data_IF_536137573333
#
_entry.id   IF_536137573333
#
_cell.length_a   1.000
_cell.length_b   1.000
_cell.length_c   1.000
_cell.angle_alpha   90.00
_cell.angle_beta   90.00
_cell.angle_gamma   90.00
#
_symmetry.space_group_name_H-M   'P 1'
#
loop_
_entity.id
_entity.type
_entity.pdbx_description
1 polymer ?
#
# COMPACT_ATOMS: atom_id res chain seq x y z
N UNK A 1 -6.17 28.02 22.43
CA UNK A 1 -5.70 28.00 20.75
C UNK A 1 -6.94 27.74 19.91
N UNK A 2 -7.39 29.14 19.58
CA UNK A 2 -9.03 28.95 19.15
C UNK A 2 -8.21 29.08 17.57
N UNK A 3 -9.06 28.27 16.21
CA UNK A 3 -8.82 27.87 15.44
C UNK A 3 -10.18 28.59 14.72
N UNK A 4 -9.29 30.04 13.78
CA UNK A 4 -10.37 31.15 13.17
C UNK A 4 -11.16 30.46 11.99
N UNK A 5 -10.37 29.64 11.63
CA UNK A 5 -10.47 28.72 10.01
C UNK A 5 -9.99 27.61 9.86
N UNK A 6 -10.82 26.47 9.44
CA UNK A 6 -10.01 24.93 9.67
C UNK A 6 -10.40 24.40 8.09
N UNK A 7 -9.45 24.31 6.85
CA UNK A 7 -9.75 23.37 5.85
C UNK A 7 -9.30 22.43 6.02
N UNK A 8 -9.85 21.24 6.12
CA UNK A 8 -8.78 19.56 5.42
C UNK A 8 -9.62 19.27 4.22
N UNK A 9 -8.78 19.12 3.24
CA UNK A 9 -8.95 18.52 1.90
C UNK A 9 -8.20 17.10 1.70
N UNK A 10 -8.49 15.96 0.90
CA UNK A 10 -7.89 15.48 0.29
C UNK A 10 -6.89 16.07 -0.90
N UNK A 11 -5.57 15.69 -1.23
CA UNK A 11 -4.72 16.63 -2.13
C UNK A 11 -3.52 15.34 -2.72
N UNK A 12 -3.20 15.82 -4.13
CA UNK A 12 -1.95 15.15 -4.96
C UNK A 12 -1.23 16.26 -5.11
N UNK A 13 0.10 16.26 -3.57
CA UNK A 13 1.02 17.52 -3.95
C UNK A 13 1.72 17.13 -5.46
N UNK A 14 2.23 18.32 -5.72
CA UNK A 14 3.30 18.14 -7.07
C UNK A 14 4.68 18.14 -6.68
N UNK A 15 4.89 18.24 -5.34
CA UNK A 15 6.38 18.29 -4.75
C UNK A 15 6.62 17.53 -3.18
N UNK A 16 7.58 16.94 -3.11
CA UNK A 16 7.42 15.94 -1.79
C UNK A 16 7.39 17.08 -0.56
N UNK A 17 6.50 16.48 0.34
CA UNK A 17 6.41 17.01 1.92
C UNK A 17 6.17 16.24 2.81
N UNK A 18 7.00 17.09 4.03
CA UNK A 18 6.89 15.81 5.05
C UNK A 18 5.65 16.00 5.86
N UNK A 19 5.35 14.71 6.66
CA UNK A 19 3.92 14.31 6.97
C UNK A 19 3.91 15.41 8.73
N UNK A 20 3.12 16.00 8.88
CA UNK A 20 3.14 17.28 10.23
C UNK A 20 3.20 16.27 11.34
N UNK A 21 2.47 15.07 11.08
CA UNK A 21 2.35 13.91 12.52
C UNK A 21 3.17 13.00 12.62
N UNK A 22 4.11 12.34 11.54
CA UNK A 22 5.00 11.31 11.74
C UNK A 22 6.51 11.78 11.62
N UNK A 23 6.33 12.95 10.59
CA UNK A 23 7.64 13.55 10.26
C UNK A 23 8.34 12.56 8.75
N UNK A 24 7.81 11.64 8.22
CA UNK A 24 8.03 10.82 7.20
C UNK A 24 7.80 12.15 5.96
N UNK A 25 8.69 11.55 4.78
CA UNK A 25 8.66 11.94 3.47
C UNK A 25 7.48 11.66 2.45
N UNK A 26 6.05 12.71 2.30
CA UNK A 26 4.99 11.98 1.55
C UNK A 26 5.41 11.96 0.02
N UNK A 27 5.80 11.31 -0.79
CA UNK A 27 6.12 11.61 -2.31
C UNK A 27 5.33 12.29 -3.06
N UNK A 28 5.83 13.09 -3.77
CA UNK A 28 4.76 14.11 -5.04
C UNK A 28 3.61 13.10 -5.54
N UNK A 29 2.71 13.24 -5.51
CA UNK A 29 1.19 12.21 -6.13
C UNK A 29 0.94 11.33 -5.21
N UNK A 30 1.35 11.52 -4.10
CA UNK A 30 1.33 9.90 -3.12
C UNK A 30 -0.09 10.18 -2.69
N UNK A 31 -1.29 9.06 -3.06
CA UNK A 31 -3.02 8.81 -2.56
C UNK A 31 -3.07 8.98 -1.09
N UNK A 32 -4.12 9.40 -0.62
CA UNK A 32 -4.45 9.33 0.35
C UNK A 32 -4.01 10.38 1.41
N UNK A 33 -3.13 11.49 0.84
CA UNK A 33 -2.58 12.64 1.27
C UNK A 33 -3.53 13.63 1.41
N UNK A 34 -3.62 14.09 3.24
CA UNK A 34 -4.29 15.37 3.31
C UNK A 34 -4.20 16.53 3.43
N UNK A 35 -4.32 17.61 3.42
CA UNK A 35 -3.61 18.94 3.49
C UNK A 35 -4.86 19.67 4.33
N UNK A 36 -4.12 20.36 5.19
CA UNK A 36 -4.74 20.71 6.40
C UNK A 36 -4.35 22.20 6.31
N UNK A 37 -5.63 23.67 6.60
CA UNK A 37 -5.19 24.81 6.45
C UNK A 37 -5.87 25.71 7.16
N UNK A 38 -5.49 26.71 7.84
CA UNK A 38 -5.82 27.65 8.55
C UNK A 38 -5.15 28.65 9.36
N UNK A 39 -6.02 29.31 9.87
CA UNK A 39 -5.42 30.30 10.65
C UNK A 39 -5.81 29.88 11.87
N UNK A 40 -4.13 29.78 13.18
CA UNK A 40 -4.24 29.85 14.46
C UNK A 40 -4.30 31.64 15.04
N UNK A 41 -4.68 31.62 16.17
CA UNK A 41 -4.93 33.34 16.87
C UNK A 41 -3.69 33.79 17.09
N UNK A 42 -2.50 32.68 17.52
CA UNK A 42 -0.87 32.59 18.41
C UNK A 42 0.22 32.76 17.08
N UNK A 43 0.12 32.03 16.09
CA UNK A 43 1.19 31.99 15.15
C UNK A 43 0.15 32.09 13.63
N UNK A 44 -0.64 32.13 13.40
CA UNK A 44 -0.93 32.78 12.16
C UNK A 44 -1.37 31.79 11.17
N UNK A 45 -1.56 32.01 9.91
CA UNK A 45 -2.01 31.19 8.79
C UNK A 45 -1.13 29.86 8.93
N UNK A 46 -1.27 28.79 8.90
CA UNK A 46 -0.65 27.34 8.38
C UNK A 46 -1.27 26.52 7.60
N UNK A 47 -0.17 25.74 6.97
CA UNK A 47 -0.57 24.75 5.89
C UNK A 47 0.56 23.70 6.53
N UNK A 48 -0.17 22.69 6.24
CA UNK A 48 0.29 20.56 6.95
C UNK A 48 -0.34 20.02 5.85
N UNK A 49 0.59 19.01 5.70
CA UNK A 49 0.53 17.88 4.94
C UNK A 49 0.23 16.43 5.73
N UNK A 50 -0.79 15.56 5.71
CA UNK A 50 -0.66 14.09 6.51
C UNK A 50 -0.84 13.44 5.55
N UNK A 51 0.30 12.13 5.84
CA UNK A 51 0.82 11.02 5.13
C UNK A 51 -0.79 10.41 5.24
N UNK A 52 -0.88 9.37 4.15
CA UNK A 52 -2.30 8.52 4.34
C UNK A 52 -2.19 7.37 5.72
N UNK A 53 -1.11 7.15 5.93
CA UNK A 53 -0.59 6.31 7.30
C UNK A 53 -1.50 7.19 8.48
N UNK A 54 -1.24 8.14 8.78
CA UNK A 54 -1.27 8.80 9.91
C UNK A 54 -3.22 9.71 9.82
N UNK A 55 -3.37 9.67 8.77
CA UNK A 55 -5.14 10.19 8.44
C UNK A 55 -6.20 9.27 9.24
N UNK A 56 -6.16 8.45 9.50
CA UNK A 56 -7.43 7.32 10.38
C UNK A 56 -6.73 8.10 11.59
N UNK A 57 -5.45 8.43 12.10
CA UNK A 57 -5.68 8.46 13.64
C UNK A 57 -5.83 10.14 13.94
N UNK A 58 -5.55 11.08 12.82
CA UNK A 58 -5.68 12.57 13.24
C UNK A 58 -6.53 13.32 14.34
N UNK A 59 -8.26 12.53 13.83
CA UNK A 59 -8.93 13.04 14.80
C UNK A 59 -9.27 12.42 15.87
N UNK A 60 -8.90 10.83 16.13
CA UNK A 60 -8.72 10.16 17.56
C UNK A 60 -7.54 11.03 18.44
N UNK A 61 -6.48 11.78 18.00
CA UNK A 61 -5.59 12.26 18.67
C UNK A 61 -6.13 13.26 18.77
N UNK A 62 -6.32 14.54 18.45
CA UNK A 62 -7.08 15.34 18.72
C UNK A 62 -8.00 15.50 19.91
N UNK A 63 -8.78 14.45 19.75
CA UNK A 63 -9.65 14.27 20.74
C UNK A 63 -9.18 13.94 22.12
N UNK A 64 -8.30 13.24 21.99
CA UNK A 64 -7.48 12.88 23.40
C UNK A 64 -6.16 13.43 23.92
N UNK A 65 -5.87 14.92 23.21
CA UNK A 65 -4.83 15.37 23.22
C UNK A 65 -5.00 17.04 23.82
N UNK A 66 -6.20 17.43 23.45
CA UNK A 66 -7.02 18.82 22.96
C UNK A 66 -6.38 19.53 22.55
N UNK A 67 -6.61 20.97 22.21
CA UNK A 67 -5.61 22.24 21.46
C UNK A 67 -4.47 22.34 21.71
N UNK A 68 -3.69 22.08 22.80
CA UNK A 68 -3.01 22.84 23.95
C UNK A 68 -1.73 21.77 23.44
N UNK A 69 -1.11 21.62 22.22
CA UNK A 69 -0.30 20.60 21.83
C UNK A 69 1.20 21.54 21.89
N UNK A 70 2.57 22.01 22.23
CA UNK A 70 3.83 22.71 21.79
C UNK A 70 4.21 21.96 20.45
N UNK A 71 4.47 20.63 20.66
CA UNK A 71 5.42 20.01 19.59
C UNK A 71 4.07 18.82 19.20
N UNK A 72 3.22 18.86 17.83
CA UNK A 72 2.80 17.75 17.11
C UNK A 72 3.46 16.57 17.29
N UNK A 73 4.36 16.73 16.61
CA UNK A 73 5.18 15.28 15.95
C UNK A 73 5.60 14.32 17.29
N UNK A 74 6.09 15.23 18.42
CA UNK A 74 6.35 14.24 19.57
C UNK A 74 5.16 13.94 20.42
N UNK A 75 3.64 14.61 20.81
CA UNK A 75 2.74 14.44 20.93
C UNK A 75 2.20 13.20 20.21
N UNK A 76 2.42 13.41 18.79
CA UNK A 76 1.67 12.42 18.05
C UNK A 76 2.36 10.90 17.81
N UNK A 77 3.44 10.94 18.28
CA UNK A 77 4.25 9.89 19.04
C UNK A 77 4.06 9.31 19.77
N UNK A 78 4.09 9.81 20.80
CA UNK A 78 3.98 8.88 21.98
C UNK A 78 2.23 8.66 22.24
N UNK A 79 1.22 9.83 21.78
CA UNK A 79 -0.42 9.25 21.25
C UNK A 79 -0.21 7.86 21.00
N UNK A 80 0.62 7.63 19.59
CA UNK A 80 0.50 6.52 19.23
C UNK A 80 0.97 5.21 19.42
N UNK A 81 2.40 5.40 20.50
CA UNK A 81 2.90 4.47 20.80
C UNK A 81 1.85 4.00 22.12
N UNK A 82 1.37 4.76 22.81
CA UNK A 82 0.55 3.81 23.83
C UNK A 82 -0.76 3.95 23.50
N UNK A 83 -1.35 4.28 22.50
CA UNK A 83 -2.64 4.03 21.93
C UNK A 83 -3.11 2.84 21.05
N UNK A 84 -1.91 2.78 20.07
CA UNK A 84 -1.47 2.13 19.20
C UNK A 84 0.08 1.47 18.93
N UNK A 85 0.15 0.54 19.92
CA UNK A 85 1.59 -0.43 19.68
C UNK A 85 2.02 -0.97 18.05
N UNK A 86 2.90 -0.75 18.08
CA UNK A 86 3.32 -0.74 16.20
C UNK A 86 2.59 -0.52 15.77
N UNK A 87 2.29 0.72 15.61
CA UNK A 87 1.34 1.42 14.18
C UNK A 87 3.01 2.02 13.15
N UNK A 88 4.02 2.24 13.64
CA UNK A 88 5.31 2.26 13.11
C UNK A 88 5.34 0.96 11.89
N UNK A 89 5.49 0.05 12.88
CA UNK A 89 5.32 -1.71 11.79
C UNK A 89 4.06 -2.06 10.97
N UNK A 90 3.13 -0.88 11.22
CA UNK A 90 1.94 -1.32 10.22
C UNK A 90 2.44 0.15 9.28
N UNK A 91 3.64 -0.37 8.85
CA UNK A 91 4.21 -0.55 7.27
C UNK A 91 2.99 -1.01 6.46
N UNK A 92 2.46 0.09 5.42
CA UNK A 92 1.32 -0.64 4.23
C UNK A 92 2.12 -1.91 3.59
N UNK A 93 2.21 -3.32 4.44
CA UNK A 93 2.47 -4.39 4.23
C UNK A 93 1.90 -4.58 2.68
N UNK A 94 3.05 -4.59 2.14
CA UNK A 94 2.31 -4.96 0.36
C UNK A 94 2.51 -6.42 0.54
N UNK A 95 1.34 -7.53 -0.28
CA UNK A 95 1.18 -8.42 -0.63
C UNK A 95 0.88 -8.46 -2.63
N UNK A 96 1.66 -9.75 -2.80
CA UNK A 96 1.05 -9.96 -4.14
C UNK A 96 0.03 -10.93 -3.93
N UNK A 97 -0.56 -11.22 -5.15
CA UNK A 97 -1.36 -12.45 -5.45
C UNK A 97 -0.99 -13.50 -6.28
N UNK A 98 -0.61 -14.14 -6.13
CA UNK A 98 -0.92 -15.57 -6.89
C UNK A 98 -1.68 -16.21 -7.37
N UNK A 99 -2.38 -16.59 -8.35
CA UNK A 99 -3.15 -17.37 -8.89
C UNK A 99 -3.04 -18.01 -9.74
N UNK A 100 -3.52 -19.26 -10.04
CA UNK A 100 -3.37 -20.42 -11.23
C UNK A 100 -5.09 -19.59 -12.16
N UNK A 101 -3.60 -19.21 -13.54
CA UNK A 101 -4.54 -18.40 -14.53
C UNK A 101 -4.87 -19.30 -15.68
N UNK A 102 -4.18 -20.40 -15.97
CA UNK A 102 -4.24 -21.42 -17.27
C UNK A 102 -5.44 -22.45 -17.06
N UNK A 103 -6.16 -22.22 -18.33
CA UNK A 103 -7.81 -23.11 -18.63
C UNK A 103 -8.76 -22.46 -17.91
N UNK A 104 -8.82 -20.94 -17.02
CA UNK A 104 -9.53 -20.23 -16.55
C UNK A 104 -10.22 -19.37 -17.40
N UNK A 105 -11.31 -19.22 -17.23
CA UNK A 105 -12.05 -17.95 -17.67
C UNK A 105 -11.24 -16.11 -16.79
N UNK A 106 -11.46 -15.65 -18.11
CA UNK A 106 -11.60 -13.77 -17.91
C UNK A 106 -12.03 -14.01 -16.43
N UNK A 107 -13.61 -14.44 -16.21
CA UNK A 107 -14.44 -13.79 -15.06
C UNK A 107 -13.91 -14.45 -14.02
N UNK A 108 -13.77 -15.92 -13.86
CA UNK A 108 -12.99 -16.77 -13.12
C UNK A 108 -11.97 -16.31 -12.87
N UNK A 109 -10.74 -15.77 -13.26
CA UNK A 109 -9.81 -15.27 -12.11
C UNK A 109 -9.88 -13.76 -12.09
N UNK A 110 -11.13 -12.87 -12.23
CA UNK A 110 -11.30 -11.47 -11.91
C UNK A 110 -12.05 -11.81 -10.63
N UNK A 111 -12.91 -13.24 -10.47
CA UNK A 111 -13.67 -13.36 -8.88
C UNK A 111 -12.54 -13.79 -8.04
N UNK A 112 -11.64 -14.73 -8.29
CA UNK A 112 -10.66 -15.16 -7.49
C UNK A 112 -10.11 -13.94 -7.09
N UNK A 113 -9.54 -13.24 -7.50
CA UNK A 113 -8.69 -11.89 -7.18
C UNK A 113 -9.53 -10.95 -6.75
N UNK A 114 -10.69 -10.57 -6.47
CA UNK A 114 -11.65 -9.98 -5.86
C UNK A 114 -11.49 -10.46 -4.46
N UNK A 115 -12.31 -11.86 -4.44
CA UNK A 115 -11.82 -12.43 -3.28
C UNK A 115 -10.35 -12.24 -2.67
N UNK A 116 -9.33 -12.59 -3.09
CA UNK A 116 -7.90 -12.34 -2.58
C UNK A 116 -7.76 -10.78 -2.18
N UNK A 117 -8.21 -9.74 -2.84
CA UNK A 117 -8.44 -8.25 -2.64
C UNK A 117 -8.92 -7.91 -1.50
N UNK A 118 -9.92 -8.65 -1.25
CA UNK A 118 -10.80 -8.28 -0.30
C UNK A 118 -10.24 -9.19 1.50
N UNK A 119 -9.76 -10.29 1.21
CA UNK A 119 -8.87 -11.02 1.77
C UNK A 119 -7.81 -10.06 2.65
N UNK A 120 -7.12 -9.67 1.39
CA UNK A 120 -5.65 -9.17 2.09
C UNK A 120 -6.08 -7.09 2.74
N UNK A 121 -7.15 -6.22 1.99
CA UNK A 121 -7.83 -5.46 2.60
C UNK A 121 -8.03 -5.70 4.25
N UNK A 122 -8.86 -6.84 4.52
CA UNK A 122 -9.30 -7.18 6.02
C UNK A 122 -7.79 -7.55 6.97
N UNK A 123 -6.87 -8.05 6.43
CA UNK A 123 -5.92 -8.66 6.87
C UNK A 123 -4.45 -7.14 7.05
N UNK A 124 -4.81 -5.50 6.62
CA UNK A 124 -4.26 -4.74 6.66
C UNK A 124 -3.35 -4.57 5.30
N UNK A 125 -3.10 -5.17 4.52
CA UNK A 125 -2.13 -5.32 3.41
C UNK A 125 -2.96 -4.70 2.16
N UNK A 126 -1.41 -3.81 1.31
CA UNK A 126 -2.35 -3.48 0.36
C UNK A 126 -1.30 -4.18 -0.93
N UNK A 127 -2.48 -4.41 -1.63
CA UNK A 127 -2.01 -5.19 -3.22
C UNK A 127 -1.31 -4.87 -3.79
N UNK A 128 0.43 -5.52 -4.50
CA UNK A 128 1.06 -4.98 -5.55
C UNK A 128 -0.13 -5.92 -7.19
N UNK A 129 -0.68 -4.83 -8.23
CA UNK A 129 -0.96 -5.69 -8.72
C UNK A 129 -0.35 -6.47 -9.80
N UNK A 130 -0.44 -7.85 -10.37
CA UNK A 130 0.22 -8.77 -10.73
C UNK A 130 -0.89 -8.92 -12.08
N UNK A 131 -1.49 -8.48 -12.48
CA UNK A 131 -1.91 -8.87 -13.99
C UNK A 131 -1.15 -8.04 -14.88
N UNK A 132 -0.54 -8.41 -15.63
CA UNK A 132 0.36 -7.54 -16.89
C UNK A 132 -0.50 -6.67 -18.22
N UNK A 133 -0.92 -5.95 -17.84
CA UNK A 133 -2.13 -5.48 -18.67
C UNK A 133 -1.12 -4.14 -19.55
N UNK A 134 0.22 -3.69 -19.66
CA UNK A 134 1.04 -2.85 -20.08
C UNK A 134 1.39 -3.39 -21.19
N UNK A 135 1.70 -2.19 -23.08
CA UNK A 135 1.86 -2.63 -23.93
C UNK A 135 3.40 -3.65 -23.98
N UNK A 136 3.86 -3.43 -22.65
CA UNK A 136 5.69 -4.60 -22.81
C UNK A 136 5.37 -5.36 -22.75
N UNK A 137 3.99 -6.04 -22.40
CA UNK A 137 3.71 -7.16 -22.24
C UNK A 137 3.22 -7.95 -23.49
N UNK A 138 2.06 -6.97 -24.09
CA UNK A 138 1.50 -7.40 -25.07
C UNK A 138 2.54 -8.72 -26.48
N UNK A 139 1.60 -9.57 -27.31
CA UNK A 139 2.21 -10.15 -27.84
C UNK A 139 3.36 -9.86 -29.01
N UNK A 140 3.17 -8.84 -29.47
CA UNK A 140 3.22 -7.93 -30.47
C UNK A 140 5.10 -7.64 -29.82
N UNK A 141 4.89 -6.49 -28.64
CA UNK A 141 6.08 -6.27 -28.18
C UNK A 141 7.05 -7.49 -27.40
N UNK A 142 6.38 -8.45 -27.16
CA UNK A 142 7.17 -9.70 -26.92
C UNK A 142 8.04 -10.19 -27.67
N UNK A 143 7.20 -10.09 -28.97
CA UNK A 143 7.84 -10.75 -30.03
C UNK A 143 8.90 -10.34 -30.47
N UNK A 144 8.63 -8.71 -30.75
CA UNK A 144 9.37 -7.53 -31.34
C UNK A 144 11.29 -7.51 -30.26
N UNK A 145 11.18 -7.90 -28.98
CA UNK A 145 12.40 -8.18 -27.80
C UNK A 145 13.06 -9.95 -27.73
N UNK A 146 12.35 -10.50 -28.92
CA UNK A 146 12.87 -11.54 -28.99
C UNK A 146 12.33 -12.69 -27.95
N UNK A 147 11.15 -12.37 -27.34
CA UNK A 147 11.01 -13.73 -26.27
C UNK A 147 10.28 -14.98 -26.75
N UNK A 148 10.94 -15.97 -26.20
CA UNK A 148 10.78 -17.29 -26.47
C UNK A 148 10.04 -18.24 -25.78
N UNK A 149 10.10 -17.68 -24.57
CA UNK A 149 9.17 -17.92 -23.24
C UNK A 149 8.30 -17.78 -22.65
N UNK A 150 7.12 -16.89 -23.44
CA UNK A 150 6.06 -15.89 -23.04
C UNK A 150 5.79 -16.53 -21.01
N UNK A 151 5.77 -17.63 -21.15
CA UNK A 151 5.25 -17.39 -19.58
C UNK A 151 6.45 -17.66 -18.63
N UNK A 152 7.64 -17.89 -19.00
CA UNK A 152 8.53 -17.50 -18.19
C UNK A 152 9.25 -15.46 -17.96
N UNK A 153 8.42 -15.19 -19.45
CA UNK A 153 8.47 -13.84 -19.13
C UNK A 153 7.62 -13.08 -18.03
N UNK A 154 6.35 -13.37 -18.29
CA UNK A 154 5.65 -13.32 -17.22
C UNK A 154 6.02 -13.58 -15.98
N UNK A 155 6.47 -15.10 -15.90
CA UNK A 155 7.01 -15.19 -14.34
C UNK A 155 8.07 -14.31 -13.65
N UNK A 156 9.19 -13.84 -14.41
CA UNK A 156 9.75 -13.25 -14.23
C UNK A 156 9.15 -11.87 -13.57
N UNK A 157 8.22 -11.00 -14.49
CA UNK A 157 7.74 -9.91 -14.09
C UNK A 157 6.74 -10.14 -12.51
N UNK A 158 6.70 -11.32 -12.35
CA UNK A 158 5.77 -11.69 -11.42
C UNK A 158 6.62 -12.02 -10.10
N UNK A 159 7.94 -12.40 -10.33
CA UNK A 159 8.87 -12.05 -9.11
C UNK A 159 9.69 -11.35 -8.84
N UNK A 160 9.56 -9.77 -10.02
CA UNK A 160 9.83 -8.70 -9.50
C UNK A 160 9.27 -8.15 -8.86
N UNK A 161 7.84 -7.93 -8.83
CA UNK A 161 6.88 -7.50 -7.94
C UNK A 161 6.85 -8.23 -6.69
N UNK A 162 7.15 -9.48 -6.89
CA UNK A 162 7.19 -10.11 -5.33
C UNK A 162 8.57 -9.26 -4.59
N UNK A 163 9.37 -8.70 -5.27
CA UNK A 163 10.22 -7.90 -4.44
C UNK A 163 10.06 -6.63 -3.73
N UNK A 164 8.78 -6.29 -4.45
CA UNK A 164 7.90 -5.01 -3.62
C UNK A 164 7.03 -5.48 -2.30
N UNK A 165 7.43 -6.46 -2.17
CA UNK A 165 5.96 -7.17 -1.30
C UNK A 165 6.58 -7.93 -0.22
N UNK A 166 5.95 -7.90 1.38
CA UNK A 166 6.27 -8.35 2.18
C UNK A 166 5.64 -9.88 2.74
N UNK A 167 4.29 -9.60 1.74
CA UNK A 167 3.84 -11.15 1.73
C UNK A 167 3.39 -11.84 -0.02
N UNK A 168 3.65 -13.02 -0.08
CA UNK A 168 2.54 -13.53 -0.98
C UNK A 168 1.49 -14.58 -0.96
N UNK A 169 -0.11 -14.01 -1.20
CA UNK A 169 -1.07 -15.06 -1.13
C UNK A 169 -1.45 -15.65 -2.17
N UNK A 170 -1.48 -16.95 -1.95
CA UNK A 170 -1.63 -17.81 -2.89
C UNK A 170 -3.17 -18.24 -2.90
N UNK A 171 -3.89 -18.35 -4.18
CA UNK A 171 -5.13 -18.38 -4.25
C UNK A 171 -5.12 -20.04 -4.01
N UNK A 172 -6.60 -20.56 -3.87
CA UNK A 172 -6.34 -22.52 -4.14
C UNK A 172 -5.84 -22.71 -5.48
N UNK A 173 -5.38 -23.29 -5.10
CA UNK A 173 -5.30 -24.41 -6.39
C UNK A 173 -3.86 -24.26 -7.22
N UNK A 174 -2.99 -23.52 -6.26
CA UNK A 174 -1.94 -22.79 -6.87
C UNK A 174 -0.54 -24.23 -6.59
N UNK A 175 -0.54 -25.27 -5.95
CA UNK A 175 -0.15 -26.22 -5.93
C UNK A 175 -0.36 -26.93 -7.35
N UNK A 176 -1.76 -26.88 -8.11
CA UNK A 176 -1.28 -27.43 -9.40
C UNK A 176 -0.76 -26.86 -10.57
N UNK A 177 -0.54 -24.85 -10.34
CA UNK A 177 0.17 -24.22 -10.87
C UNK A 177 1.70 -23.76 -11.26
N UNK A 178 2.47 -24.24 -12.21
CA UNK A 178 3.84 -24.13 -12.51
C UNK A 178 4.43 -22.69 -11.59
N UNK A 179 3.43 -21.97 -12.38
CA UNK A 179 4.26 -20.74 -11.95
C UNK A 179 4.07 -20.58 -10.79
N UNK A 180 2.91 -20.60 -9.86
CA UNK A 180 2.66 -20.12 -8.11
C UNK A 180 3.61 -20.94 -7.86
N UNK A 181 4.00 -22.32 -7.84
CA UNK A 181 4.69 -23.17 -7.23
C UNK A 181 6.24 -22.56 -7.22
N UNK A 182 6.77 -22.32 -8.13
CA UNK A 182 8.11 -21.04 -8.53
C UNK A 182 7.92 -20.27 -7.23
N UNK A 183 6.85 -19.00 -7.70
CA UNK A 183 6.85 -17.90 -6.81
C UNK A 183 6.68 -18.28 -5.16
N UNK A 184 5.84 -19.81 -5.25
CA UNK A 184 5.76 -20.37 -3.54
C UNK A 184 7.24 -20.62 -3.31
N UNK A 185 7.94 -21.07 -3.77
CA UNK A 185 9.48 -21.35 -3.32
C UNK A 185 10.35 -20.48 -3.26
N UNK A 186 9.83 -19.32 -4.28
CA UNK A 186 10.63 -17.88 -4.04
C UNK A 186 10.42 -17.50 -2.70
N UNK A 187 8.96 -17.38 -2.70
CA UNK A 187 8.53 -16.64 -1.22
C UNK A 187 9.19 -17.01 -0.22
N UNK A 188 9.32 -18.31 -0.26
CA UNK A 188 10.01 -18.86 1.20
C UNK A 188 11.51 -18.68 1.19
N UNK A 189 12.08 -19.30 0.25
CA UNK A 189 13.57 -18.87 0.25
C UNK A 189 14.01 -17.30 0.70
N UNK A 190 13.01 -16.45 0.03
CA UNK A 190 13.74 -14.95 0.55
C UNK A 190 12.95 -14.55 1.51
N UNK A 191 11.92 -15.48 2.15
CA UNK A 191 12.05 -14.95 3.38
C UNK A 191 10.34 -14.19 3.36
N UNK A 192 9.48 -14.33 2.45
CA UNK A 192 8.34 -13.72 2.36
C UNK A 192 7.48 -13.93 3.40
N UNK A 193 6.33 -13.37 4.05
CA UNK A 193 5.39 -14.20 4.63
C UNK A 193 4.58 -14.60 4.02
N UNK A 194 4.16 -16.06 3.92
CA UNK A 194 3.05 -16.74 3.06
C UNK A 194 1.57 -17.18 3.67
N UNK A 195 0.92 -16.65 2.22
CA UNK A 195 -0.68 -16.33 3.13
C UNK A 195 -1.41 -17.38 2.10
N UNK A 196 -2.30 -17.93 2.30
CA UNK A 196 -3.27 -18.97 1.40
C UNK A 196 -4.67 -18.65 1.46
N UNK A 197 -5.52 -19.06 0.67
CA UNK A 197 -6.69 -19.01 0.45
C UNK A 197 -7.13 -19.89 1.33
N UNK A 198 -8.34 -19.90 1.93
CA UNK A 198 -8.86 -21.17 3.25
C UNK A 198 -9.77 -21.91 1.89
#
# INVERSE_FOLDING_TARGET
MALVSFEDAPVRTRKPHLCAYCGEVIPAGAKGTRRESGIDDSEGPFRRYTCARCVPYVWEFWNYVGDDVADLRDWFRRYMNEQHPGWRERVNKRAMISQPMAGKTDEEIAEARDRAHARLREMGYEFVNTLFTDQWYSDAAMKERGVVQVPLCYLAKSLENMSLCHAAYFCKGWENARGCRIEHDAAIAYGLEVLYED
#
